data_IF_602118993355
#
_entry.id   IF_602118993355
#
_cell.length_a   1.000
_cell.length_b   1.000
_cell.length_c   1.000
_cell.angle_alpha   90.00
_cell.angle_beta   90.00
_cell.angle_gamma   90.00
#
_symmetry.space_group_name_H-M   'P 1'
#
loop_
_entity.id
_entity.type
_entity.pdbx_description
1 polymer ?
#
# COMPACT_ATOMS: atom_id res chain seq x y z
N UNK A 1 -9.43 9.38 8.79
CA UNK A 1 -9.95 9.30 10.42
C UNK A 1 -9.42 7.86 11.22
N UNK A 2 -8.68 8.25 12.57
CA UNK A 2 -8.53 7.21 13.42
C UNK A 2 -9.87 6.51 13.28
N UNK A 3 -10.12 5.03 13.38
CA UNK A 3 -11.39 4.58 13.75
C UNK A 3 -11.42 4.72 15.90
N UNK A 4 -12.26 5.67 16.02
CA UNK A 4 -12.45 6.33 17.46
C UNK A 4 -12.82 4.97 18.54
N UNK A 5 -12.39 3.44 17.97
CA UNK A 5 -13.06 2.35 19.12
C UNK A 5 -12.31 1.63 18.82
N UNK A 6 -11.07 1.74 18.85
CA UNK A 6 -10.04 0.45 18.59
C UNK A 6 -9.72 -0.81 20.05
N UNK A 7 -10.24 -1.93 19.92
CA UNK A 7 -9.98 -2.83 20.67
C UNK A 7 -8.41 -2.60 20.88
N UNK A 8 -7.20 -1.76 21.99
CA UNK A 8 -6.26 -1.43 21.94
C UNK A 8 -5.18 -3.19 21.82
N UNK A 9 -5.74 -3.98 21.82
CA UNK A 9 -4.72 -5.62 21.97
C UNK A 9 -5.17 -5.71 19.88
N UNK A 10 -6.30 -5.75 19.61
CA UNK A 10 -6.09 -6.04 18.21
C UNK A 10 -5.21 -4.84 17.58
N UNK A 11 -5.02 -3.81 17.84
CA UNK A 11 -4.82 -2.64 17.06
C UNK A 11 -3.20 -3.28 17.15
N UNK A 12 -2.79 -3.10 18.42
CA UNK A 12 -1.20 -3.35 18.89
C UNK A 12 -0.59 -5.06 17.53
N UNK A 13 -1.66 -5.91 17.63
CA UNK A 13 -1.75 -7.28 16.61
C UNK A 13 -1.79 -6.73 15.52
N UNK A 14 -2.07 -5.86 14.91
CA UNK A 14 -2.30 -5.56 13.47
C UNK A 14 -1.07 -4.31 13.31
N UNK A 15 -0.48 -3.79 13.97
CA UNK A 15 0.85 -3.12 13.86
C UNK A 15 1.83 -4.16 14.17
N UNK A 16 2.03 -4.73 14.30
CA UNK A 16 2.95 -6.14 14.36
C UNK A 16 2.84 -6.69 13.13
N UNK A 17 2.17 -7.09 12.92
CA UNK A 17 1.58 -8.04 11.14
C UNK A 17 2.42 -7.04 10.81
N UNK A 18 1.36 -5.99 10.38
CA UNK A 18 2.22 -4.83 9.19
C UNK A 18 3.50 -4.67 9.58
N UNK A 19 4.35 -4.27 10.86
CA UNK A 19 5.88 -4.50 10.79
C UNK A 19 6.65 -5.68 10.38
N UNK A 20 6.08 -6.92 10.30
CA UNK A 20 6.70 -7.87 9.79
C UNK A 20 6.54 -8.19 8.61
N UNK A 21 5.72 -7.91 7.63
CA UNK A 21 4.86 -7.78 6.58
C UNK A 21 5.69 -6.60 5.80
N UNK A 22 6.01 -5.28 6.08
CA UNK A 22 6.69 -4.35 5.22
C UNK A 22 8.04 -4.17 5.68
N UNK A 23 8.75 -4.61 6.70
CA UNK A 23 10.40 -5.07 7.61
C UNK A 23 10.93 -5.47 7.35
N UNK A 24 10.04 -6.68 7.16
CA UNK A 24 10.57 -8.09 8.14
C UNK A 24 10.65 -8.75 6.22
N UNK A 25 11.24 -7.84 5.33
CA UNK A 25 11.11 -8.66 3.89
C UNK A 25 12.43 -9.98 4.14
N UNK A 26 13.69 -9.26 4.64
CA UNK A 26 14.82 -10.11 5.34
C UNK A 26 14.77 -10.81 6.59
N UNK A 27 13.56 -10.59 7.52
CA UNK A 27 13.04 -11.06 8.56
C UNK A 27 13.29 -10.21 9.37
N UNK A 28 12.54 -10.09 10.58
CA UNK A 28 12.37 -9.05 11.76
C UNK A 28 12.63 -9.58 13.04
N UNK A 29 13.56 -9.25 13.89
CA UNK A 29 13.64 -9.91 15.50
C UNK A 29 12.61 -9.28 16.21
N UNK A 30 12.23 -10.01 17.28
CA UNK A 30 11.03 -9.22 18.41
C UNK A 30 12.19 -7.91 19.11
N UNK A 31 13.34 -8.05 18.91
CA UNK A 31 14.48 -6.92 19.94
C UNK A 31 13.89 -5.80 18.73
N UNK A 32 13.92 -5.52 17.56
CA UNK A 32 13.66 -4.99 16.71
C UNK A 32 12.08 -4.00 16.47
N UNK A 33 11.28 -4.88 16.62
CA UNK A 33 9.94 -4.71 17.05
C UNK A 33 9.62 -4.04 18.50
N UNK A 34 9.91 -4.60 19.04
CA UNK A 34 9.90 -3.69 20.65
C UNK A 34 10.93 -2.16 20.76
N UNK A 35 11.68 -2.30 19.70
CA UNK A 35 12.33 -0.71 19.74
C UNK A 35 11.35 0.53 18.89
N UNK A 36 9.89 -0.04 18.22
CA UNK A 36 9.78 0.67 17.03
C UNK A 36 7.98 1.00 18.20
N UNK A 37 7.28 -0.23 18.94
CA UNK A 37 6.57 -0.27 19.57
C UNK A 37 6.49 -0.02 20.85
N UNK A 38 5.93 0.55 21.85
CA UNK A 38 6.37 0.41 23.44
C UNK A 38 5.01 -0.69 23.95
N UNK A 39 5.89 -1.86 23.55
CA UNK A 39 5.03 -3.54 24.27
C UNK A 39 6.61 -4.07 24.42
N UNK A 40 5.95 -5.27 25.82
CA UNK A 40 7.66 -6.28 26.25
C UNK A 40 7.35 -7.24 25.36
N UNK A 41 8.47 -6.86 25.02
CA UNK A 41 8.60 -8.55 24.25
C UNK A 41 7.94 -9.95 24.39
N UNK A 42 7.33 -10.23 25.86
CA UNK A 42 7.02 -11.21 25.83
C UNK A 42 5.51 -11.50 24.88
N UNK A 43 4.99 -10.04 25.41
CA UNK A 43 3.46 -9.61 24.82
C UNK A 43 3.46 -9.83 23.22
N UNK A 44 4.75 -9.35 22.78
CA UNK A 44 4.94 -9.38 21.23
C UNK A 44 5.04 -10.77 20.80
N UNK A 45 5.86 -11.38 21.28
CA UNK A 45 6.02 -13.12 21.13
C UNK A 45 4.92 -13.58 21.32
N UNK A 46 3.74 -13.82 22.03
CA UNK A 46 2.21 -13.82 22.19
C UNK A 46 1.79 -13.77 20.80
N UNK A 47 1.92 -12.16 20.47
CA UNK A 47 0.82 -12.03 19.02
C UNK A 47 1.25 -13.14 17.67
N UNK A 48 2.96 -12.84 17.60
CA UNK A 48 4.06 -13.62 17.22
C UNK A 48 3.89 -14.88 16.83
N UNK A 49 3.41 -15.42 18.10
CA UNK A 49 3.07 -17.02 17.61
C UNK A 49 1.91 -17.04 17.26
N UNK A 50 0.48 -16.68 17.61
CA UNK A 50 -0.75 -16.53 17.10
C UNK A 50 -0.90 -16.33 15.46
N UNK A 51 0.13 -15.27 15.18
CA UNK A 51 0.11 -15.07 13.71
C UNK A 51 1.25 -16.61 13.24
N UNK A 52 2.04 -16.78 13.55
CA UNK A 52 2.74 -18.02 12.95
C UNK A 52 1.57 -19.36 13.18
N UNK A 53 0.67 -19.45 14.13
CA UNK A 53 0.25 -20.86 13.71
C UNK A 53 -1.30 -20.53 13.13
N UNK A 54 -1.31 -19.80 12.38
CA UNK A 54 -2.22 -19.20 11.70
C UNK A 54 -1.96 -18.72 10.22
N UNK A 55 -0.63 -18.99 10.07
CA UNK A 55 0.11 -19.06 8.89
C UNK A 55 0.28 -17.61 8.24
N UNK A 56 -0.60 -16.28 8.75
CA UNK A 56 0.13 -15.16 8.71
C UNK A 56 2.00 -14.55 8.74
N UNK A 57 2.11 -14.96 9.83
CA UNK A 57 4.37 -15.37 9.68
C UNK A 57 4.44 -17.00 9.58
N UNK A 58 5.82 -16.39 9.61
CA UNK A 58 6.99 -17.83 9.24
C UNK A 58 8.16 -17.60 9.87
N UNK A 59 8.37 -18.75 10.93
CA UNK A 59 9.30 -18.43 12.06
C UNK A 59 10.41 -19.08 11.20
N UNK A 60 11.52 -18.29 11.10
CA UNK A 60 12.79 -19.11 10.57
C UNK A 60 13.97 -19.09 11.63
N UNK A 61 14.18 -20.00 11.83
CA UNK A 61 14.94 -20.33 13.44
C UNK A 61 14.22 -19.24 14.65
N UNK A 62 14.85 -19.74 15.96
CA UNK A 62 13.96 -19.18 17.30
C UNK A 62 13.85 -17.56 17.23
N UNK A 63 14.17 -16.61 16.37
CA UNK A 63 14.32 -15.48 16.70
C UNK A 63 13.78 -14.60 15.43
N UNK A 64 13.60 -15.53 14.45
CA UNK A 64 13.08 -14.52 13.02
C UNK A 64 12.38 -14.91 12.62
N UNK A 65 11.43 -13.76 12.03
CA UNK A 65 10.04 -13.74 12.10
C UNK A 65 9.85 -13.41 10.36
N UNK A 66 8.99 -13.40 9.32
CA UNK A 66 9.10 -13.43 8.01
C UNK A 66 7.25 -12.80 7.30
N UNK A 67 6.77 -12.87 6.88
CA UNK A 67 5.43 -12.68 6.08
C UNK A 67 5.65 -13.89 5.68
N UNK A 68 4.05 -14.34 6.35
CA UNK A 68 3.40 -15.46 6.25
C UNK A 68 2.85 -16.12 4.43
N UNK A 69 3.17 -17.29 4.28
CA UNK A 69 1.86 -17.37 2.55
C UNK A 69 0.62 -17.36 2.84
N UNK A 70 0.07 -17.54 3.92
CA UNK A 70 -1.39 -17.11 4.12
C UNK A 70 -1.63 -15.53 3.71
N UNK A 71 -0.99 -14.63 3.54
CA UNK A 71 -0.76 -13.52 3.35
C UNK A 71 -0.93 -13.02 1.39
N UNK A 72 -0.56 -13.77 0.84
CA UNK A 72 -0.84 -14.37 -0.48
C UNK A 72 -1.80 -15.09 -1.21
N UNK A 73 -2.44 -15.64 -0.09
CA UNK A 73 -3.79 -16.52 -0.34
C UNK A 73 -4.37 -15.60 -0.43
N UNK A 74 -4.91 -14.46 0.81
CA UNK A 74 -5.28 -13.98 0.93
C UNK A 74 -5.81 -12.66 0.01
N UNK A 75 -4.64 -12.12 -0.31
CA UNK A 75 -3.97 -11.00 -1.07
C UNK A 75 -4.45 -11.35 -2.49
N UNK A 76 -4.16 -12.94 -3.20
CA UNK A 76 -5.10 -12.86 -4.44
C UNK A 76 -6.51 -12.94 -4.19
N UNK A 77 -7.10 -13.69 -3.26
CA UNK A 77 -8.68 -13.63 -3.28
C UNK A 77 -9.16 -12.18 -3.26
N UNK A 78 -8.77 -11.63 -2.93
CA UNK A 78 -9.08 -10.12 -2.66
C UNK A 78 -8.85 -9.48 -4.19
N UNK A 79 -7.77 -9.78 -4.74
CA UNK A 79 -6.97 -9.59 -6.12
C UNK A 79 -8.08 -10.12 -7.29
N UNK A 80 -8.39 -11.21 -7.43
CA UNK A 80 -9.13 -11.95 -8.10
C UNK A 80 -10.90 -11.77 -8.22
N UNK A 81 -11.07 -11.11 -6.87
CA UNK A 81 -12.63 -10.35 -6.57
C UNK A 81 -12.75 -8.85 -7.78
N UNK A 82 -11.59 -8.43 -8.39
CA UNK A 82 -11.54 -7.03 -9.30
C UNK A 82 -12.13 -7.60 -10.46
N UNK A 83 -12.99 -7.79 -10.52
CA UNK A 83 -13.80 -7.28 -12.05
C UNK A 83 -12.70 -6.49 -13.07
N UNK A 84 -12.59 -5.60 -12.82
CA UNK A 84 -11.78 -4.64 -13.03
C UNK A 84 -10.62 -5.01 -13.38
N UNK A 85 -9.55 -5.21 -13.07
CA UNK A 85 -8.65 -5.90 -13.11
C UNK A 85 -8.08 -6.82 -14.15
N UNK A 86 -9.48 -7.72 -14.35
CA UNK A 86 -9.31 -9.28 -15.32
C UNK A 86 -9.72 -8.31 -16.42
N UNK A 87 -10.82 -7.09 -16.52
CA UNK A 87 -10.91 -6.37 -17.80
C UNK A 87 -10.03 -5.77 -18.49
N UNK A 88 -9.64 -5.14 -17.75
CA UNK A 88 -8.42 -4.25 -18.10
C UNK A 88 -7.28 -4.52 -18.43
N UNK A 89 -6.70 -5.67 -17.97
CA UNK A 89 -5.52 -7.03 -18.09
C UNK A 89 -4.92 -6.34 -19.65
N UNK A 90 -5.86 -6.88 -20.39
CA UNK A 90 -5.72 -7.34 -21.89
C UNK A 90 -4.86 -5.72 -22.55
N UNK A 91 -6.05 -4.82 -22.19
CA UNK A 91 -5.66 -3.64 -22.41
C UNK A 91 -4.38 -2.98 -21.96
N UNK A 92 -3.89 -3.16 -20.49
CA UNK A 92 -2.02 -2.40 -20.18
C UNK A 92 -1.74 -3.56 -20.80
N UNK A 93 -1.29 -4.64 -21.49
CA UNK A 93 -0.98 -5.58 -22.49
C UNK A 93 -0.42 -4.51 -23.53
N UNK A 94 -1.90 -4.40 -24.45
CA UNK A 94 -1.99 -3.93 -25.54
C UNK A 94 -0.83 -2.63 -25.58
N UNK A 95 -1.04 -1.56 -24.39
CA UNK A 95 -0.46 -0.33 -23.99
C UNK A 95 1.12 -0.44 -23.84
N UNK A 96 1.41 -1.58 -23.27
CA UNK A 96 2.70 -1.82 -22.86
C UNK A 96 3.61 -2.25 -24.17
N UNK A 97 2.84 -3.09 -25.10
CA UNK A 97 3.47 -3.31 -26.86
C UNK A 97 3.75 -2.46 -27.28
N UNK A 98 2.52 -0.95 -27.63
CA UNK A 98 2.39 -0.10 -28.30
C UNK A 98 3.93 1.22 -27.76
N UNK A 99 3.44 1.42 -26.45
CA UNK A 99 4.55 2.26 -26.01
C UNK A 99 6.02 1.66 -25.79
N UNK A 100 6.23 0.63 -25.23
CA UNK A 100 7.57 0.15 -24.53
C UNK A 100 7.37 0.68 -23.40
N UNK A 101 6.52 1.30 -21.89
CA UNK A 101 6.88 1.72 -21.26
C UNK A 101 5.72 1.14 -20.21
N UNK A 102 6.19 0.57 -18.86
CA UNK A 102 5.43 -0.31 -17.65
C UNK A 102 3.99 0.78 -16.99
N UNK A 103 2.90 -0.10 -17.60
CA UNK A 103 1.44 0.29 -17.60
C UNK A 103 1.21 0.09 -15.85
N UNK A 104 0.37 0.70 -15.45
CA UNK A 104 -0.18 0.67 -14.36
C UNK A 104 -1.97 0.37 -14.29
N UNK A 105 -2.42 -0.32 -13.58
CA UNK A 105 -3.76 0.14 -13.11
C UNK A 105 -4.51 0.37 -11.88
N UNK A 106 -4.58 1.21 -10.98
CA UNK A 106 -4.75 1.59 -9.79
C UNK A 106 -6.49 2.02 -9.32
N UNK A 107 -6.78 1.83 -8.11
CA UNK A 107 -7.98 2.03 -7.75
C UNK A 107 -7.77 3.49 -6.77
N UNK A 108 -9.02 4.48 -6.48
CA UNK A 108 -8.80 4.88 -6.13
C UNK A 108 -9.20 4.92 -3.98
N UNK A 109 -9.02 4.42 -3.32
CA UNK A 109 -8.83 4.12 -2.07
C UNK A 109 -8.65 5.17 -0.63
N UNK A 110 -9.88 5.60 -0.23
CA UNK A 110 -9.69 6.74 0.78
C UNK A 110 -8.88 8.09 -0.09
N UNK A 111 -7.98 8.27 0.23
CA UNK A 111 -7.20 9.87 0.35
C UNK A 111 -5.62 9.38 -0.54
N UNK A 112 -6.07 7.40 -0.85
CA UNK A 112 -4.48 7.49 -1.82
C UNK A 112 -4.89 6.75 -2.91
N UNK A 113 -4.40 6.02 -4.07
CA UNK A 113 -4.09 5.28 -5.15
C UNK A 113 -3.75 4.25 -4.68
N UNK A 114 -4.51 2.63 -5.20
CA UNK A 114 -3.87 1.70 -4.43
C UNK A 114 -3.47 1.00 -6.44
N UNK A 115 -2.50 0.53 -6.43
CA UNK A 115 -1.79 -0.51 -7.78
C UNK A 115 -3.17 -1.50 -7.57
N UNK A 116 -3.53 -1.95 -8.48
CA UNK A 116 -4.18 -3.67 -8.36
C UNK A 116 -3.27 -4.39 -9.55
N UNK A 117 -2.78 -3.71 -10.81
CA UNK A 117 -2.50 -4.58 -11.46
C UNK A 117 -0.89 -3.27 -12.07
N UNK A 118 -0.27 -4.26 -12.76
CA UNK A 118 1.03 -3.94 -13.21
C UNK A 118 1.64 -4.59 -14.68
N UNK A 119 1.93 -4.28 -15.79
CA UNK A 119 2.34 -4.57 -16.30
C UNK A 119 3.67 -4.28 -16.89
N UNK A 120 4.89 -4.54 -16.68
CA UNK A 120 6.44 -4.34 -17.20
C UNK A 120 6.44 -3.98 -18.71
N UNK A 121 7.42 -2.73 -19.10
CA UNK A 121 7.85 -2.68 -20.29
C UNK A 121 9.36 -3.46 -20.30
N UNK A 122 9.76 -3.07 -21.42
CA UNK A 122 11.56 -4.38 -22.00
C UNK A 122 12.19 -3.09 -21.29
N UNK A 123 11.74 -1.78 -20.83
CA UNK A 123 13.30 -0.98 -20.68
C UNK A 123 13.73 -1.20 -19.18
N UNK A 124 15.30 -1.25 -19.22
CA UNK A 124 16.30 -1.25 -17.75
C UNK A 124 15.79 -0.83 -16.53
N UNK A 125 15.23 0.50 -16.69
CA UNK A 125 14.89 1.20 -15.86
C UNK A 125 13.52 1.17 -15.64
N UNK A 126 13.93 -0.22 -14.24
CA UNK A 126 12.36 -0.54 -13.70
C UNK A 126 11.63 0.28 -12.81
N UNK A 127 10.63 0.59 -12.77
CA UNK A 127 10.04 1.70 -11.51
C UNK A 127 9.82 0.51 -10.34
N UNK A 128 10.19 1.42 -9.06
CA UNK A 128 10.01 -0.10 -8.22
C UNK A 128 8.31 -0.53 -7.29
N UNK A 129 7.81 0.29 -8.09
CA UNK A 129 6.32 0.09 -8.11
C UNK A 129 5.44 -1.57 -7.84
N UNK A 130 5.01 -1.70 -7.13
CA UNK A 130 4.00 -3.49 -7.18
C UNK A 130 2.85 -3.49 -7.15
N UNK A 131 2.26 -4.10 -6.87
CA UNK A 131 0.56 -4.24 -6.50
C UNK A 131 0.65 -4.39 -5.63
N UNK A 132 -0.54 -3.36 -4.89
CA UNK A 132 -1.05 -3.22 -3.62
C UNK A 132 0.02 -1.96 -2.97
N UNK A 133 0.56 -1.66 -3.62
CA UNK A 133 1.79 -0.01 -3.26
C UNK A 133 0.54 0.64 -3.34
N UNK A 134 0.21 1.62 -2.27
CA UNK A 134 -0.20 3.22 -2.49
C UNK A 134 0.27 4.09 -2.49
N UNK A 135 -0.38 5.33 -3.42
CA UNK A 135 0.37 6.17 -3.66
C UNK A 135 -0.19 7.45 -3.77
N UNK A 136 -0.16 8.73 -2.99
CA UNK A 136 -0.57 10.38 -3.24
C UNK A 136 -0.91 10.56 -4.71
N UNK A 137 -2.15 11.14 -4.03
CA UNK A 137 -3.06 11.26 -5.17
C UNK A 137 -2.82 12.71 -5.84
N UNK A 138 -2.14 13.68 -5.13
CA UNK A 138 -1.79 15.10 -5.59
C UNK A 138 -0.63 14.89 -6.34
N UNK A 139 0.22 14.32 -6.23
CA UNK A 139 1.82 14.24 -6.65
C UNK A 139 1.90 12.74 -7.49
N UNK A 140 1.20 12.28 -8.28
CA UNK A 140 1.43 11.34 -9.10
C UNK A 140 0.37 11.56 -10.29
N UNK A 141 0.68 10.95 -11.71
CA UNK A 141 -0.34 11.52 -12.67
C UNK A 141 -1.47 10.64 -12.85
N UNK A 142 -1.47 9.50 -12.22
CA UNK A 142 -3.11 8.87 -11.86
C UNK A 142 -3.37 9.06 -10.72
N UNK A 143 -2.89 9.38 -9.67
CA UNK A 143 -3.62 10.14 -8.59
C UNK A 143 -4.10 11.46 -9.04
N UNK A 144 -3.70 12.32 -9.69
CA UNK A 144 -3.99 13.43 -10.39
C UNK A 144 -5.75 13.44 -11.47
N UNK A 145 -5.14 12.58 -11.95
CA UNK A 145 -6.25 11.93 -13.14
C UNK A 145 -7.64 11.47 -12.60
N UNK A 146 -7.48 11.12 -11.05
CA UNK A 146 -8.18 10.41 -9.90
C UNK A 146 -9.42 11.76 -9.42
N UNK A 147 -8.34 11.99 -9.05
CA UNK A 147 -9.34 13.51 -8.42
C UNK A 147 -9.92 14.55 -9.42
N UNK A 148 -9.39 14.26 -10.54
CA UNK A 148 -10.03 15.65 -11.97
C UNK A 148 -11.34 14.71 -11.89
N UNK A 149 -11.59 13.73 -11.86
CA UNK A 149 -13.04 13.01 -12.21
C UNK A 149 -13.69 12.65 -11.28
N UNK A 150 -13.16 13.18 -10.06
CA UNK A 150 -13.57 12.84 -8.77
C UNK A 150 -15.12 14.30 -8.94
N UNK A 151 -16.16 14.34 -7.99
CA UNK A 151 -16.83 15.14 -7.63
C UNK A 151 -16.27 16.82 -6.81
N UNK A 152 -16.37 17.56 -6.65
CA UNK A 152 -15.56 19.36 -6.78
C UNK A 152 -15.60 18.91 -4.95
N UNK A 153 -16.46 18.45 -4.15
CA UNK A 153 -17.12 17.94 -2.88
C UNK A 153 -16.06 17.36 -2.51
N UNK A 154 -15.71 16.33 -3.04
CA UNK A 154 -14.65 15.38 -2.95
C UNK A 154 -13.21 15.91 -2.92
N UNK A 155 -12.85 16.75 -3.93
CA UNK A 155 -11.53 17.59 -4.45
C UNK A 155 -11.67 18.27 -3.20
N UNK A 156 -12.18 18.91 -2.91
CA UNK A 156 -12.23 20.38 -1.40
C UNK A 156 -12.32 19.41 -0.20
N UNK A 157 -12.49 18.40 -0.15
CA UNK A 157 -12.22 17.35 1.34
C UNK A 157 -11.00 17.14 1.01
N UNK A 158 -10.70 16.05 0.12
CA UNK A 158 -9.56 15.84 -0.01
C UNK A 158 -8.41 16.60 0.26
N UNK A 159 -8.21 18.61 -0.07
CA UNK A 159 -7.67 19.70 0.10
C UNK A 159 -7.27 19.77 1.52
N UNK A 160 -8.49 19.37 1.80
CA UNK A 160 -8.67 19.64 3.28
C UNK A 160 -8.32 18.80 4.65
N UNK A 161 -8.30 17.59 3.98
CA UNK A 161 -7.59 16.12 4.65
C UNK A 161 -6.28 16.07 4.68
N UNK A 162 -5.46 16.32 4.12
CA UNK A 162 -4.20 15.74 3.14
C UNK A 162 -3.03 17.25 2.92
N UNK A 163 -1.95 16.46 4.10
CA UNK A 163 -1.00 17.69 3.65
C UNK A 163 -0.16 17.05 2.56
N UNK A 164 -0.09 18.48 1.47
CA UNK A 164 0.47 18.70 0.46
C UNK A 164 2.19 18.58 0.20
N UNK A 165 2.64 17.13 1.18
CA UNK A 165 4.02 17.49 1.27
C UNK A 165 5.17 17.59 -0.17
N UNK A 166 6.38 17.90 0.24
CA UNK A 166 7.19 18.26 -1.17
C UNK A 166 7.67 16.65 -1.43
N UNK A 167 7.78 16.05 -2.66
CA UNK A 167 7.83 14.83 -2.81
C UNK A 167 9.38 14.91 -4.07
N UNK A 168 9.29 16.04 -4.91
CA UNK A 168 10.25 16.41 -5.70
C UNK A 168 10.29 18.10 -5.84
N UNK A 169 10.49 18.62 -6.58
CA UNK A 169 11.09 20.57 -6.60
C UNK A 169 10.20 20.53 -7.57
N UNK A 170 9.23 19.76 -8.14
CA UNK A 170 8.16 20.29 -9.09
C UNK A 170 6.87 19.78 -8.22
N UNK A 171 6.84 19.07 -7.04
CA UNK A 171 5.55 18.65 -6.54
C UNK A 171 4.65 20.02 -6.37
N UNK A 172 3.26 20.22 -7.21
CA UNK A 172 3.00 21.07 -6.75
C UNK A 172 2.09 21.15 -4.94
N UNK A 173 2.31 21.68 -4.11
CA UNK A 173 1.94 21.78 -2.64
C UNK A 173 0.86 23.15 -2.21
N UNK A 174 0.36 23.82 -3.17
CA UNK A 174 -0.58 24.68 -2.55
C UNK A 174 -1.78 24.38 -3.32
N UNK A 175 -2.99 24.07 -2.53
CA UNK A 175 -4.53 23.17 -3.10
C UNK A 175 -4.94 24.29 -3.63
N UNK A 176 -4.78 25.29 -3.90
CA UNK A 176 -5.52 26.08 -5.12
C UNK A 176 -4.32 26.35 -6.40
N UNK A 177 -3.44 25.74 -6.89
CA UNK A 177 -2.54 25.49 -7.11
C UNK A 177 -3.14 24.50 -7.98
N UNK A 178 -3.27 23.37 -6.91
CA UNK A 178 -3.67 21.95 -7.44
C UNK A 178 -4.82 21.65 -7.89
N UNK A 179 -5.98 22.41 -7.49
CA UNK A 179 -7.13 22.00 -7.90
C UNK A 179 -7.58 22.88 -9.60
N UNK A 180 -6.48 23.85 -9.52
CA UNK A 180 -6.59 24.53 -11.47
C UNK A 180 -5.85 23.38 -12.05
N UNK A 181 -4.38 22.60 -11.51
CA UNK A 181 -4.40 21.44 -12.49
C UNK A 181 -5.05 20.18 -12.44
N UNK A 182 -6.32 20.14 -11.88
CA UNK A 182 -7.16 19.44 -12.52
C UNK A 182 -8.30 19.63 -13.42
#
# INVERSE_FOLDING_TARGET
MSPKSSIGALEQAIKILEMVVFEGRNGITIKEISQKIDLHPSTIYRYLNTFVSYGYVSRINDSIYKPGIKLVELGNYVLNGFDLREVAHPYLVGLVNEVNQTAHLAIREGNEAIYIDKVEGPKTLQMRSRVGMRVPLYCTALGKILLAYSSEEEVDRYLKEVELAPRTQNTIVSPSRLKEEL
#
